data_IF_698311793495
#
_entry.id   IF_698311793495
#
_cell.length_a   1.000
_cell.length_b   1.000
_cell.length_c   1.000
_cell.angle_alpha   90.00
_cell.angle_beta   90.00
_cell.angle_gamma   90.00
#
_symmetry.space_group_name_H-M   'P 1'
#
loop_
_entity.id
_entity.type
_entity.pdbx_description
1 polymer ?
#
# COMPACT_ATOMS: atom_id res chain seq x y z
N UNK A 1 -6.33 -21.42 -6.56
CA UNK A 1 -6.33 -21.95 -5.65
C UNK A 1 -7.56 -22.56 -5.82
N UNK A 2 -8.56 -22.27 -6.65
CA UNK A 2 -9.83 -22.26 -6.56
C UNK A 2 -10.72 -21.38 -5.59
N UNK A 3 -11.79 -21.58 -4.82
CA UNK A 3 -12.43 -20.87 -3.88
C UNK A 3 -11.66 -20.89 -2.41
N UNK A 4 -11.04 -20.36 -1.68
CA UNK A 4 -10.26 -20.13 -0.52
C UNK A 4 -11.60 -19.22 0.05
N UNK A 5 -11.73 -19.55 1.40
CA UNK A 5 -12.47 -19.03 2.69
C UNK A 5 -11.45 -17.78 2.66
N UNK A 6 -11.56 -16.52 2.96
CA UNK A 6 -11.04 -15.15 3.47
C UNK A 6 -11.55 -14.35 4.29
N UNK A 7 -12.88 -14.70 5.29
CA UNK A 7 -13.46 -13.94 6.31
C UNK A 7 -14.65 -14.81 6.63
N UNK A 8 -14.94 -15.41 8.13
CA UNK A 8 -15.97 -16.18 8.69
C UNK A 8 -17.26 -15.29 8.93
N UNK A 9 -18.07 -15.17 9.07
CA UNK A 9 -19.38 -14.47 9.67
C UNK A 9 -20.09 -15.16 10.36
N UNK A 10 -20.25 -14.79 12.22
CA UNK A 10 -20.75 -15.70 12.83
C UNK A 10 -21.27 -15.01 13.45
N UNK A 11 -22.90 -14.94 13.58
CA UNK A 11 -23.83 -15.03 15.07
C UNK A 11 -23.81 -15.99 15.81
N UNK A 12 -23.06 -15.80 17.19
CA UNK A 12 -22.79 -16.23 18.11
C UNK A 12 -23.41 -16.08 19.26
N UNK A 13 -25.04 -15.46 19.16
CA UNK A 13 -25.40 -14.99 19.92
C UNK A 13 -24.86 -14.34 21.52
N UNK A 14 -25.71 -14.81 22.56
CA UNK A 14 -24.68 -14.54 23.88
C UNK A 14 -23.79 -15.82 24.64
N UNK A 15 -23.98 -16.57 23.86
CA UNK A 15 -22.98 -18.11 24.15
C UNK A 15 -21.53 -17.83 25.10
N UNK A 16 -20.79 -17.27 24.19
CA UNK A 16 -19.31 -16.51 24.66
C UNK A 16 -19.35 -15.69 26.33
N UNK A 17 -19.62 -14.61 26.21
CA UNK A 17 -19.91 -13.99 27.38
C UNK A 17 -20.83 -14.95 28.34
N UNK A 18 -21.89 -15.56 28.54
CA UNK A 18 -22.54 -16.41 29.50
C UNK A 18 -21.49 -17.70 30.12
N UNK A 19 -20.41 -18.06 28.93
CA UNK A 19 -19.81 -18.93 29.23
C UNK A 19 -18.74 -18.48 29.82
N UNK A 20 -18.17 -17.54 29.96
CA UNK A 20 -16.83 -16.65 30.24
C UNK A 20 -17.68 -16.24 31.96
N UNK A 21 -19.12 -15.67 31.65
CA UNK A 21 -19.60 -15.00 33.44
C UNK A 21 -19.55 -16.66 34.42
N UNK A 22 -19.92 -17.90 33.72
CA UNK A 22 -19.98 -19.35 34.24
C UNK A 22 -18.81 -19.63 34.64
N UNK A 23 -17.42 -19.22 34.51
CA UNK A 23 -16.21 -19.89 34.66
C UNK A 23 -15.33 -19.03 35.64
N UNK A 24 -15.96 -17.78 35.25
CA UNK A 24 -14.71 -16.65 35.84
C UNK A 24 -15.55 -15.85 37.36
N UNK A 25 -16.62 -16.43 37.66
CA UNK A 25 -17.33 -15.99 38.46
C UNK A 25 -17.81 -14.14 38.68
N UNK A 26 -17.81 -13.95 37.46
CA UNK A 26 -18.13 -12.36 37.01
C UNK A 26 -19.29 -12.11 35.97
N UNK A 27 -20.20 -11.15 36.21
CA UNK A 27 -21.30 -10.52 35.52
C UNK A 27 -21.26 -9.69 34.61
N UNK A 28 -21.21 -10.58 34.10
CA UNK A 28 -21.07 -9.41 32.19
C UNK A 28 -22.32 -9.17 31.63
N UNK A 29 -23.36 -9.62 32.39
CA UNK A 29 -24.91 -9.01 31.94
C UNK A 29 -24.69 -7.14 31.87
N UNK A 30 -25.25 -6.42 30.85
CA UNK A 30 -25.36 -4.53 30.71
C UNK A 30 -26.93 -4.83 30.38
N UNK A 31 -27.23 -3.09 31.13
CA UNK A 31 -28.43 -2.92 30.68
C UNK A 31 -28.44 -2.49 29.23
N UNK A 32 -29.50 -3.35 28.94
CA UNK A 32 -29.75 -3.28 27.57
C UNK A 32 -31.14 -1.59 27.01
N UNK A 33 -31.41 -1.30 26.20
CA UNK A 33 -32.09 -0.13 26.03
C UNK A 33 -32.16 1.23 26.92
N UNK A 34 -33.71 1.60 27.16
CA UNK A 34 -34.23 2.96 28.01
C UNK A 34 -34.15 2.18 29.29
N UNK A 35 -34.58 1.27 29.96
CA UNK A 35 -34.75 0.74 31.01
C UNK A 35 -33.41 0.29 32.02
N UNK A 36 -32.51 1.16 32.90
CA UNK A 36 -31.44 0.83 33.24
C UNK A 36 -32.02 -0.82 33.62
N UNK A 37 -32.81 -1.27 34.84
CA UNK A 37 -32.91 -2.15 35.37
C UNK A 37 -32.82 -3.65 34.28
N UNK A 38 -33.43 -3.75 33.32
CA UNK A 38 -33.41 -4.74 32.20
C UNK A 38 -32.19 -5.09 32.07
N UNK A 39 -31.40 -6.06 32.55
CA UNK A 39 -29.93 -6.56 32.33
C UNK A 39 -29.77 -7.91 31.63
N UNK A 40 -29.19 -7.81 30.28
CA UNK A 40 -29.21 -9.24 29.62
C UNK A 40 -27.73 -9.22 29.07
N UNK A 41 -27.19 -10.42 29.32
CA UNK A 41 -26.04 -10.69 27.99
C UNK A 41 -25.82 -10.21 26.45
N UNK A 42 -24.84 -9.20 26.09
CA UNK A 42 -25.02 -8.78 24.82
C UNK A 42 -24.46 -9.88 23.76
N UNK A 43 -25.56 -9.71 22.75
CA UNK A 43 -25.02 -10.72 21.47
C UNK A 43 -23.91 -10.52 20.89
N UNK A 44 -23.36 -11.33 20.45
CA UNK A 44 -22.03 -11.35 19.99
C UNK A 44 -22.03 -11.52 18.27
N UNK A 45 -22.16 -10.47 17.22
CA UNK A 45 -21.53 -10.76 15.91
C UNK A 45 -20.16 -10.62 16.02
N UNK A 46 -19.78 -12.17 15.56
CA UNK A 46 -18.19 -11.96 15.00
C UNK A 46 -17.71 -12.08 13.62
N UNK A 47 -16.95 -11.23 13.40
CA UNK A 47 -16.57 -10.82 12.06
C UNK A 47 -15.12 -11.29 11.64
N UNK A 48 -14.83 -12.43 11.54
CA UNK A 48 -12.98 -12.73 11.89
C UNK A 48 -12.72 -12.92 10.44
N UNK A 49 -10.88 -12.75 10.24
CA UNK A 49 -10.64 -12.26 8.85
C UNK A 49 -9.24 -13.11 9.08
N UNK A 50 -9.12 -13.88 8.56
CA UNK A 50 -7.19 -14.66 8.11
C UNK A 50 -6.55 -13.60 7.42
N UNK A 51 -5.93 -12.66 8.03
CA UNK A 51 -4.83 -11.57 7.30
C UNK A 51 -3.83 -11.86 6.60
N UNK A 52 -3.41 -13.37 6.30
CA UNK A 52 -2.27 -14.27 5.47
C UNK A 52 -3.20 -14.72 4.33
N UNK A 53 -4.19 -15.12 4.54
CA UNK A 53 -4.97 -15.25 2.76
C UNK A 53 -5.61 -14.43 2.91
N UNK A 54 -6.17 -12.80 2.98
CA UNK A 54 -6.50 -12.00 2.25
C UNK A 54 -4.80 -11.72 1.56
N UNK A 55 -3.85 -11.30 2.59
CA UNK A 55 -2.36 -10.85 1.55
C UNK A 55 -2.38 -11.97 0.70
N UNK A 56 -1.96 -13.42 0.49
CA UNK A 56 -2.23 -14.19 -0.39
C UNK A 56 -2.89 -14.23 -1.59
N UNK A 57 -4.01 -13.89 -1.57
CA UNK A 57 -5.34 -14.03 -2.81
C UNK A 57 -4.71 -12.78 -3.48
N UNK A 58 -4.60 -11.15 -2.88
CA UNK A 58 -4.34 -10.30 -3.00
C UNK A 58 -3.31 -10.88 -3.97
N UNK A 59 -2.20 -11.51 -3.71
CA UNK A 59 -0.82 -11.32 -4.63
C UNK A 59 -0.72 -11.89 -5.24
N UNK A 60 -1.77 -13.37 -5.40
CA UNK A 60 -2.11 -14.41 -6.42
C UNK A 60 -2.86 -13.74 -7.77
N UNK A 61 -4.55 -12.81 -7.25
CA UNK A 61 -4.76 -11.92 -7.94
C UNK A 61 -4.39 -10.99 -8.93
N UNK A 62 -2.85 -10.49 -8.41
CA UNK A 62 -2.84 -9.38 -8.87
C UNK A 62 -1.47 -9.58 -9.58
N UNK A 63 -0.70 -10.76 -9.51
CA UNK A 63 0.54 -10.96 -10.31
C UNK A 63 0.08 -11.55 -11.56
N UNK A 64 0.86 -10.77 -12.27
CA UNK A 64 1.08 -10.93 -14.14
C UNK A 64 2.06 -10.67 -14.61
N UNK A 65 2.24 -11.48 -16.00
CA UNK A 65 3.18 -11.58 -16.75
C UNK A 65 3.03 -10.95 -17.71
N UNK A 66 3.50 -10.09 -18.73
CA UNK A 66 3.18 -9.63 -19.79
C UNK A 66 4.22 -9.43 -20.82
N UNK A 67 4.64 -9.98 -21.88
CA UNK A 67 5.50 -10.00 -22.22
C UNK A 67 6.88 -10.60 -21.36
N UNK A 68 6.61 -11.50 -20.78
CA UNK A 68 7.75 -11.79 -19.92
C UNK A 68 8.77 -10.69 -19.05
N UNK A 69 7.65 -9.68 -18.77
CA UNK A 69 7.59 -8.76 -17.63
C UNK A 69 6.98 -9.43 -16.35
N UNK A 70 7.57 -9.56 -15.54
CA UNK A 70 7.43 -10.11 -14.49
C UNK A 70 6.06 -8.45 -13.80
N UNK A 71 4.85 -8.59 -13.31
CA UNK A 71 4.24 -6.92 -12.98
C UNK A 71 2.80 -7.24 -11.74
N UNK A 72 3.42 -7.28 -10.50
CA UNK A 72 2.97 -7.39 -9.23
C UNK A 72 1.71 -5.83 -9.61
N UNK A 73 0.22 -6.15 -9.82
CA UNK A 73 -0.95 -5.30 -10.46
C UNK A 73 -1.56 -4.64 -9.11
N UNK A 74 -0.65 -4.45 -7.78
CA UNK A 74 -1.63 -3.83 -6.80
C UNK A 74 -1.94 -2.46 -6.91
N UNK A 75 -3.47 -2.23 -6.34
CA UNK A 75 -3.97 -0.81 -6.63
C UNK A 75 -2.84 -0.28 -6.04
N UNK A 76 -2.93 1.17 -6.00
CA UNK A 76 -1.87 2.29 -5.49
C UNK A 76 -1.93 1.88 -3.83
N UNK A 77 -3.27 1.94 -3.55
CA UNK A 77 -3.18 2.24 -2.06
C UNK A 77 -2.59 0.99 -1.23
N UNK A 78 -2.70 0.14 -1.92
CA UNK A 78 -2.19 -1.67 -1.13
C UNK A 78 -0.85 -1.61 -1.71
N UNK A 79 -0.13 -1.10 -2.33
CA UNK A 79 1.07 -1.32 -3.00
C UNK A 79 2.37 -0.66 -1.36
N UNK A 80 3.39 -1.60 -0.99
CA UNK A 80 4.26 -1.18 -0.33
C UNK A 80 4.91 0.27 -0.37
N UNK A 81 5.38 0.54 -1.51
CA UNK A 81 5.53 1.90 -1.94
C UNK A 81 4.50 2.13 -2.65
N UNK A 82 4.68 3.66 -2.44
CA UNK A 82 3.75 4.03 -3.64
C UNK A 82 4.17 5.10 -4.84
N UNK A 83 5.40 5.08 -5.05
CA UNK A 83 6.66 5.50 -5.90
C UNK A 83 8.13 5.26 -5.54
N UNK A 84 8.80 5.16 -6.19
CA UNK A 84 10.16 5.11 -6.35
C UNK A 84 11.05 6.12 -6.95
N UNK A 85 12.24 6.31 -6.35
CA UNK A 85 13.27 7.32 -7.04
C UNK A 85 14.43 7.26 -7.37
N UNK A 86 14.71 7.32 -8.62
CA UNK A 86 15.73 6.59 -8.97
C UNK A 86 16.54 7.83 -9.99
N UNK A 87 18.31 8.06 -9.22
CA UNK A 87 19.15 8.26 -10.15
C UNK A 87 19.43 8.11 -11.79
N UNK A 88 19.76 8.58 -12.23
CA UNK A 88 19.64 8.27 -13.97
C UNK A 88 21.36 7.53 -14.00
N UNK A 89 22.36 8.06 -13.21
CA UNK A 89 23.90 7.42 -12.83
C UNK A 89 24.25 8.10 -11.36
N UNK A 90 24.72 7.02 -10.95
CA UNK A 90 25.09 7.01 -9.48
C UNK A 90 26.28 7.74 -9.00
N UNK A 91 27.37 8.46 -10.16
CA UNK A 91 28.70 8.67 -10.13
C UNK A 91 28.64 10.22 -10.76
N UNK A 92 27.28 10.77 -10.89
CA UNK A 92 27.22 12.34 -10.84
C UNK A 92 26.59 12.86 -9.17
N UNK A 93 27.19 13.35 -8.53
CA UNK A 93 27.18 13.72 -7.25
C UNK A 93 25.70 15.12 -7.06
N UNK A 94 25.60 15.57 -8.12
CA UNK A 94 24.34 16.47 -8.12
C UNK A 94 23.06 15.89 -8.57
N UNK A 95 22.99 15.03 -9.59
CA UNK A 95 21.99 13.95 -9.86
C UNK A 95 21.55 13.02 -8.01
N UNK A 96 22.39 13.01 -7.76
CA UNK A 96 21.98 11.91 -6.78
C UNK A 96 22.25 12.66 -5.30
N UNK A 97 22.30 13.62 -5.17
CA UNK A 97 21.91 14.97 -4.38
C UNK A 97 20.39 15.39 -4.79
N UNK A 98 20.12 15.90 -6.05
CA UNK A 98 18.85 16.16 -6.36
C UNK A 98 17.85 14.84 -6.10
N UNK A 99 17.91 13.68 -6.56
CA UNK A 99 17.38 12.37 -6.31
C UNK A 99 17.23 11.89 -4.98
N UNK A 100 17.89 12.44 -3.88
CA UNK A 100 17.55 12.21 -2.37
C UNK A 100 17.26 13.29 -1.84
N UNK A 101 17.17 14.74 -2.07
CA UNK A 101 15.90 15.44 -1.80
C UNK A 101 15.03 15.41 -2.53
N UNK A 102 14.82 14.87 -3.82
CA UNK A 102 12.74 14.64 -4.25
C UNK A 102 12.72 13.43 -3.20
N UNK A 103 13.32 12.40 -2.80
CA UNK A 103 13.03 11.52 -2.23
C UNK A 103 12.72 11.65 -1.22
N UNK A 104 13.44 12.65 0.03
CA UNK A 104 12.82 12.54 1.17
C UNK A 104 11.26 13.84 1.22
N UNK A 105 11.49 14.85 0.24
CA UNK A 105 10.29 15.55 0.30
C UNK A 105 9.35 15.00 -0.12
N UNK A 106 9.17 13.82 -0.58
CA UNK A 106 8.49 13.06 -0.87
C UNK A 106 7.67 11.97 0.87
N UNK A 107 8.79 11.72 1.33
CA UNK A 107 8.26 11.34 2.92
C UNK A 107 7.96 12.09 3.94
N UNK A 108 8.40 13.38 3.88
CA UNK A 108 7.71 14.39 4.30
C UNK A 108 6.29 14.86 4.41
N UNK A 109 5.90 14.15 2.95
CA UNK A 109 4.37 14.62 2.82
C UNK A 109 3.53 13.48 2.98
N UNK A 110 4.27 12.35 3.22
CA UNK A 110 3.78 11.37 4.49
C UNK A 110 2.96 10.07 2.70
N UNK A 111 3.92 10.30 1.80
CA UNK A 111 4.31 9.84 0.34
C UNK A 111 5.20 8.40 0.57
N UNK A 112 4.86 7.09 0.82
CA UNK A 112 5.50 6.20 0.78
C UNK A 112 6.64 6.06 -0.53
N UNK A 113 7.76 6.53 -0.32
CA UNK A 113 8.81 6.35 -1.62
C UNK A 113 9.81 5.50 -1.49
N UNK A 114 10.42 4.64 -1.93
CA UNK A 114 11.68 3.76 -2.40
C UNK A 114 12.62 4.66 -3.00
N UNK A 115 13.79 4.23 -2.65
CA UNK A 115 15.13 5.05 -3.15
C UNK A 115 16.12 4.13 -3.57
N UNK A 116 16.90 4.00 -4.63
CA UNK A 116 17.81 3.33 -5.46
C UNK A 116 18.65 3.41 -6.28
N UNK A 117 20.00 3.39 -6.20
CA UNK A 117 21.09 3.08 -7.03
C UNK A 117 21.97 2.30 -7.51
N UNK A 118 20.86 0.91 -7.67
CA UNK A 118 22.25 -0.36 -7.45
C UNK A 118 21.59 -0.87 -9.24
N UNK A 119 22.57 -0.84 -10.25
CA UNK A 119 22.19 -1.36 -12.06
C UNK A 119 21.95 -0.22 -12.60
N UNK A 120 21.39 -0.79 -14.04
CA UNK A 120 20.75 0.02 -15.03
C UNK A 120 19.45 1.07 -14.49
N UNK A 121 18.96 1.68 -14.82
CA UNK A 121 17.51 1.98 -14.46
C UNK A 121 16.29 0.94 -15.17
N UNK A 122 16.35 0.17 -16.09
CA UNK A 122 15.77 -0.92 -16.85
C UNK A 122 15.73 -1.89 -15.85
N UNK A 123 16.81 -1.90 -14.98
CA UNK A 123 16.80 -2.90 -13.90
C UNK A 123 16.09 -2.76 -12.79
N UNK A 124 16.06 -1.53 -12.24
CA UNK A 124 15.52 -0.14 -11.15
C UNK A 124 14.15 -0.03 -11.92
N UNK A 125 13.49 -0.47 -12.79
CA UNK A 125 12.18 -0.37 -13.33
C UNK A 125 11.57 -1.73 -13.18
N UNK A 126 12.81 -2.91 -13.73
CA UNK A 126 11.81 -3.92 -13.26
C UNK A 126 11.46 -4.11 -11.83
N UNK A 127 11.92 -4.20 -11.03
CA UNK A 127 12.56 -4.49 -9.60
C UNK A 127 11.08 -3.76 -9.10
N UNK A 128 10.82 -2.27 -9.83
CA UNK A 128 9.48 -1.46 -8.63
C UNK A 128 8.22 -2.47 -9.44
N UNK A 129 8.07 -2.92 -10.64
CA UNK A 129 7.29 -3.56 -11.48
C UNK A 129 6.66 -4.87 -10.81
N UNK A 130 7.90 -5.63 -10.19
CA UNK A 130 7.75 -6.66 -9.45
C UNK A 130 7.41 -6.36 -8.53
N UNK A 131 7.51 -5.41 -7.50
CA UNK A 131 7.21 -4.92 -6.10
C UNK A 131 5.63 -4.43 -6.40
N UNK A 132 5.20 -3.95 -7.17
CA UNK A 132 3.81 -3.40 -8.05
C UNK A 132 4.23 -1.74 -7.50
N UNK A 133 5.29 -1.45 -7.16
CA UNK A 133 4.93 0.14 -7.24
C UNK A 133 4.64 0.78 -8.61
N UNK A 134 3.70 1.80 -8.19
CA UNK A 134 2.92 2.45 -8.88
C UNK A 134 3.40 3.54 -9.91
N UNK A 135 4.59 3.89 -9.33
CA UNK A 135 5.05 5.20 -10.46
C UNK A 135 6.69 4.93 -9.96
N UNK A 136 7.67 5.18 -10.82
CA UNK A 136 9.02 5.66 -10.70
C UNK A 136 9.11 7.10 -11.48
N UNK A 137 9.98 7.62 -10.66
CA UNK A 137 10.03 9.22 -11.00
C UNK A 137 12.35 8.55 -11.14
N UNK A 138 12.48 9.29 -12.27
CA UNK A 138 14.01 9.30 -12.44
C UNK A 138 14.58 10.87 -12.72
N UNK A 139 15.88 11.12 -11.74
CA UNK A 139 16.11 12.09 -12.34
C UNK A 139 17.49 11.80 -13.20
N UNK A 140 17.16 12.62 -14.18
CA UNK A 140 18.59 13.04 -14.86
C UNK A 140 19.09 14.06 -15.46
N UNK A 141 19.64 14.10 -16.55
CA UNK A 141 20.75 15.16 -16.69
C UNK A 141 19.60 16.92 -16.92
N UNK A 142 18.51 16.62 -17.19
CA UNK A 142 17.47 17.66 -17.69
C UNK A 142 16.86 18.26 -16.31
N UNK A 143 16.92 17.03 -15.61
CA UNK A 143 16.29 17.32 -14.00
C UNK A 143 17.41 18.30 -13.46
N UNK A 144 18.58 18.63 -13.51
CA UNK A 144 19.58 19.64 -12.73
C UNK A 144 19.07 20.96 -13.34
N UNK A 145 18.68 20.83 -14.84
CA UNK A 145 18.93 22.22 -15.62
C UNK A 145 17.37 22.83 -15.60
N UNK A 146 16.82 22.09 -15.60
CA UNK A 146 15.07 22.48 -16.18
C UNK A 146 14.34 22.40 -14.79
N UNK A 147 14.60 21.69 -13.97
CA UNK A 147 14.13 21.61 -12.34
C UNK A 147 12.97 20.37 -12.86
N UNK A 148 12.67 19.74 -13.78
CA UNK A 148 11.90 18.58 -14.16
C UNK A 148 12.19 17.31 -13.73
N UNK A 149 11.41 16.22 -13.60
CA UNK A 149 11.58 14.74 -13.43
C UNK A 149 10.50 13.83 -14.07
N UNK A 150 11.09 12.81 -14.71
CA UNK A 150 10.39 12.25 -15.49
C UNK A 150 9.84 10.78 -14.51
N UNK A 151 8.17 10.68 -14.84
CA UNK A 151 7.23 9.91 -13.83
C UNK A 151 7.10 9.14 -14.70
N UNK A 152 7.47 7.72 -14.60
CA UNK A 152 7.09 6.14 -14.83
C UNK A 152 5.88 5.70 -14.57
N UNK A 153 4.94 5.29 -15.83
CA UNK A 153 3.89 4.36 -15.48
C UNK A 153 3.95 3.27 -14.86
N UNK A 154 3.57 1.98 -14.21
CA UNK A 154 4.36 0.86 -14.37
C UNK A 154 3.10 0.00 -14.95
N UNK A 155 2.09 0.37 -15.15
CA UNK A 155 0.69 -0.41 -15.97
C UNK A 155 0.77 0.00 -16.90
N UNK A 156 0.84 1.18 -17.93
CA UNK A 156 0.77 1.98 -19.24
C UNK A 156 2.43 1.95 -19.55
N UNK A 157 3.19 1.85 -18.80
CA UNK A 157 5.04 1.97 -19.69
C UNK A 157 4.96 3.24 -20.01
N UNK A 158 4.26 4.35 -19.80
CA UNK A 158 4.34 6.30 -20.09
C UNK A 158 4.87 6.33 -19.33
N UNK A 159 5.71 7.69 -20.27
CA UNK A 159 6.61 8.12 -19.30
C UNK A 159 6.17 9.85 -19.83
N UNK A 160 6.46 10.71 -18.38
CA UNK A 160 5.51 11.88 -18.20
C UNK A 160 6.38 12.61 -18.22
N UNK A 161 7.21 14.05 -18.10
CA UNK A 161 7.95 14.45 -17.55
C UNK A 161 6.92 15.81 -16.89
N UNK A 162 7.53 16.41 -15.72
CA UNK A 162 6.68 16.88 -14.90
C UNK A 162 8.03 18.24 -14.33
N UNK A 163 7.20 18.86 -13.65
CA UNK A 163 8.31 19.89 -12.67
C UNK A 163 8.25 19.19 -11.45
N UNK A 164 9.46 19.45 -10.49
CA UNK A 164 9.76 19.09 -9.54
C UNK A 164 8.68 19.49 -8.45
N UNK A 165 8.50 20.28 -8.65
CA UNK A 165 7.24 21.50 -7.56
C UNK A 165 5.48 20.67 -7.61
N UNK A 166 5.78 20.27 -8.90
CA UNK A 166 4.12 19.34 -9.01
C UNK A 166 4.05 18.39 -8.69
N UNK A 167 4.86 17.70 -8.45
CA UNK A 167 5.59 16.20 -8.22
C UNK A 167 4.37 15.54 -6.98
N UNK A 168 4.89 16.24 -5.84
CA UNK A 168 4.20 15.96 -5.00
C UNK A 168 2.61 16.06 -5.06
N UNK A 169 1.44 16.80 -5.73
CA UNK A 169 0.66 17.40 -5.67
C UNK A 169 -0.17 15.89 -7.03
N UNK A 170 0.61 16.15 -8.01
CA UNK A 170 0.27 14.75 -8.55
C UNK A 170 -0.09 13.70 -8.26
N UNK A 171 1.01 13.32 -7.52
CA UNK A 171 0.84 11.82 -6.69
C UNK A 171 -0.18 11.98 -5.67
N UNK A 172 -0.71 12.99 -5.12
CA UNK A 172 -1.96 13.12 -3.78
C UNK A 172 -2.89 13.04 -4.85
N UNK A 173 -3.44 13.66 -6.13
CA UNK A 173 -4.54 13.71 -7.01
C UNK A 173 -4.75 12.17 -7.59
N UNK A 174 -3.88 11.33 -7.86
CA UNK A 174 -3.66 10.36 -8.74
C UNK A 174 -4.10 9.14 -7.66
N UNK A 175 -3.37 9.40 -6.32
CA UNK A 175 -4.24 8.24 -5.15
C UNK A 175 -5.29 8.21 -5.08
N UNK A 176 -5.87 7.23 -5.32
CA UNK A 176 -7.46 7.02 -5.24
C UNK A 176 -7.71 7.21 -3.36
N UNK A 177 -8.45 7.79 -2.79
CA UNK A 177 -8.47 7.78 -1.50
C UNK A 177 -9.33 6.00 -0.70
#
# INVERSE_FOLDING_TARGET
>A
YGWVEICGIHDRSDYDLRRHSEFSKQNFKISMGTDPNVKEFPQILEIAFGIDRIVYTLLETTFNVEKGRIVLKLNTTLAPNTIAVFPLVKNKEKILKLALKVHRGLLEDRISSFFDVAGSIGKRYRRQDELGTKWCVTIDYESIENNTVTIRNRDSMEQVRVNITDLNEIIKMKRPE
#
